data_IF_241300077874
#
_entry.id   IF_241300077874
#
_cell.length_a   1.000
_cell.length_b   1.000
_cell.length_c   1.000
_cell.angle_alpha   90.00
_cell.angle_beta   90.00
_cell.angle_gamma   90.00
#
_symmetry.space_group_name_H-M   'P 1'
#
loop_
_entity.id
_entity.type
_entity.pdbx_description
1 polymer ?
#
# COMPACT_ATOMS: atom_id res chain seq x y z
N UNK A 1 7.52 -1.68 16.56
CA UNK A 1 8.74 -1.40 15.32
C UNK A 1 9.75 -1.23 16.10
N UNK A 2 11.41 -1.10 16.19
CA UNK A 2 12.35 -1.04 16.49
C UNK A 2 13.42 -0.05 16.10
N UNK A 3 14.55 0.94 16.59
CA UNK A 3 15.21 1.50 16.35
C UNK A 3 16.19 1.42 14.70
N UNK A 4 16.74 -0.16 14.56
CA UNK A 4 16.95 -1.16 13.61
C UNK A 4 16.50 -0.76 12.70
N UNK A 5 14.74 -1.05 12.82
CA UNK A 5 14.16 -1.04 11.53
C UNK A 5 13.98 0.41 10.81
N UNK A 6 14.79 1.67 11.14
CA UNK A 6 14.68 3.04 11.00
C UNK A 6 16.24 3.37 10.10
N UNK A 7 15.92 3.19 8.73
CA UNK A 7 17.57 4.06 8.44
C UNK A 7 17.16 5.41 7.41
N UNK A 8 17.88 6.29 8.20
CA UNK A 8 17.17 7.69 8.32
C UNK A 8 18.22 8.41 6.90
N UNK A 9 19.52 7.86 6.91
CA UNK A 9 20.19 8.01 5.98
C UNK A 9 19.53 7.74 4.47
N UNK A 10 19.33 6.47 4.17
CA UNK A 10 18.61 5.67 3.08
C UNK A 10 16.89 6.44 2.94
N UNK A 11 16.26 6.81 3.69
CA UNK A 11 15.25 7.62 3.98
C UNK A 11 14.06 6.11 3.73
N UNK A 12 14.92 5.18 4.29
CA UNK A 12 13.74 3.60 4.37
C UNK A 12 13.57 4.04 5.84
N UNK A 13 11.95 2.78 5.84
CA UNK A 13 11.35 1.98 6.94
C UNK A 13 11.44 0.86 6.72
N UNK A 14 12.13 -0.08 7.65
CA UNK A 14 11.72 -1.59 6.91
C UNK A 14 10.54 -2.22 8.42
N UNK A 15 9.28 -2.92 7.27
CA UNK A 15 8.53 -3.46 8.41
C UNK A 15 8.46 -4.59 8.60
N UNK A 16 9.37 -5.06 9.28
CA UNK A 16 9.56 -6.35 9.70
C UNK A 16 9.44 -7.25 10.97
N UNK A 17 8.45 -6.89 11.84
CA UNK A 17 7.53 -7.34 13.04
C UNK A 17 6.52 -6.51 12.75
N UNK A 18 4.95 -7.29 14.12
CA UNK A 18 4.03 -7.00 13.92
C UNK A 18 4.11 -7.07 15.95
N UNK A 19 3.26 -6.46 16.64
CA UNK A 19 2.55 -6.60 17.89
C UNK A 19 1.47 -6.49 17.56
N UNK A 20 1.00 -8.19 18.23
CA UNK A 20 -0.23 -8.45 18.98
C UNK A 20 -0.13 -8.56 20.93
N UNK A 21 -1.80 -8.34 20.99
CA UNK A 21 -1.97 -8.80 22.00
C UNK A 21 -2.75 -9.80 22.86
N UNK A 22 -2.32 -10.79 23.27
CA UNK A 22 -2.76 -12.12 23.67
C UNK A 22 -2.90 -12.62 24.82
N UNK A 23 -3.92 -12.46 25.15
CA UNK A 23 -4.11 -12.38 26.68
C UNK A 23 -3.78 -11.10 27.60
N UNK A 24 -4.06 -9.90 27.24
CA UNK A 24 -3.34 -9.09 28.15
C UNK A 24 -1.60 -9.10 28.08
N UNK A 25 -0.98 -9.96 27.07
CA UNK A 25 0.32 -9.80 27.19
C UNK A 25 1.17 -9.03 25.36
N UNK A 26 1.58 -8.26 25.40
CA UNK A 26 2.16 -8.11 24.08
C UNK A 26 3.52 -9.42 23.97
N UNK A 27 2.92 -9.53 22.69
CA UNK A 27 3.56 -10.42 21.73
C UNK A 27 4.26 -10.14 20.50
N UNK A 28 5.41 -9.91 20.33
CA UNK A 28 5.86 -9.88 18.81
C UNK A 28 6.16 -10.60 18.35
N UNK A 29 5.38 -10.70 16.43
CA UNK A 29 5.62 -12.10 16.21
C UNK A 29 6.03 -11.17 14.42
N UNK A 30 6.50 -11.96 13.62
CA UNK A 30 6.53 -11.32 11.82
C UNK A 30 5.02 -11.04 11.35
N UNK A 31 5.43 -10.41 10.58
CA UNK A 31 3.54 -9.91 10.36
C UNK A 31 3.01 -10.96 9.67
N UNK A 32 1.87 -11.36 9.89
CA UNK A 32 0.71 -12.19 9.04
C UNK A 32 1.05 -12.75 8.14
N UNK A 33 2.05 -11.82 6.89
CA UNK A 33 2.35 -12.35 5.59
C UNK A 33 3.57 -13.16 5.56
N UNK A 34 4.69 -12.90 6.74
CA UNK A 34 5.96 -13.60 6.84
C UNK A 34 6.65 -12.62 5.67
N UNK A 35 6.17 -11.62 5.34
CA UNK A 35 6.41 -10.47 4.56
C UNK A 35 7.41 -9.18 4.71
N UNK A 36 8.78 -9.32 5.01
CA UNK A 36 9.63 -8.40 5.52
C UNK A 36 9.36 -6.75 3.93
N UNK A 37 8.93 -5.67 4.44
CA UNK A 37 8.66 -5.04 3.71
C UNK A 37 9.29 -3.37 3.95
N UNK A 38 10.01 -2.99 2.64
CA UNK A 38 10.41 -1.69 2.81
C UNK A 38 9.39 -0.33 2.35
N UNK A 39 9.63 0.57 3.10
CA UNK A 39 8.89 1.41 2.54
C UNK A 39 9.78 3.07 2.46
N UNK A 40 9.87 3.52 1.56
CA UNK A 40 10.77 4.74 1.55
C UNK A 40 9.52 5.63 1.92
N UNK A 41 10.33 6.90 2.80
CA UNK A 41 9.60 7.47 3.66
C UNK A 41 9.69 9.23 2.82
N UNK A 42 8.79 10.35 3.06
CA UNK A 42 9.00 11.52 2.68
C UNK A 42 10.07 12.31 3.59
N UNK A 43 10.97 13.56 3.07
CA UNK A 43 11.30 14.09 3.87
C UNK A 43 11.16 14.82 5.35
N UNK A 44 9.64 15.26 5.71
CA UNK A 44 9.22 15.51 6.41
C UNK A 44 9.06 14.23 7.88
N UNK A 45 8.65 13.25 7.06
CA UNK A 45 8.56 11.46 8.44
C UNK A 45 9.75 11.89 8.41
N UNK A 46 11.13 11.50 7.89
CA UNK A 46 12.20 11.44 8.27
C UNK A 46 12.80 12.48 9.23
N UNK A 47 12.68 13.54 9.14
CA UNK A 47 12.51 14.92 10.21
C UNK A 47 11.91 14.60 11.71
N UNK A 48 10.75 13.92 11.28
CA UNK A 48 10.21 13.83 12.65
C UNK A 48 10.80 12.52 13.60
N UNK A 49 11.10 11.61 12.40
CA UNK A 49 11.87 10.40 13.64
C UNK A 49 13.01 10.85 13.46
N UNK A 50 13.61 11.80 12.85
CA UNK A 50 15.13 11.93 13.95
C UNK A 50 14.70 12.75 14.76
N UNK A 51 13.55 13.70 15.21
CA UNK A 51 13.52 14.31 16.35
C UNK A 51 13.14 13.64 17.61
N UNK A 52 12.13 12.43 17.09
CA UNK A 52 11.91 11.50 17.79
C UNK A 52 13.02 9.94 18.67
N UNK A 53 14.08 10.07 17.25
CA UNK A 53 14.61 8.76 17.88
C UNK A 53 16.08 9.54 18.66
N UNK A 54 16.28 11.08 18.60
CA UNK A 54 16.72 12.07 19.61
C UNK A 54 16.91 11.50 21.26
N UNK A 55 15.35 11.41 21.33
CA UNK A 55 14.91 11.39 22.70
C UNK A 55 14.76 9.94 23.38
N UNK A 56 15.31 8.70 22.35
CA UNK A 56 14.93 7.49 22.85
C UNK A 56 16.27 6.92 23.20
N UNK A 57 16.34 5.74 23.74
CA UNK A 57 17.63 4.47 23.76
C UNK A 57 18.50 4.54 22.80
N UNK A 58 19.59 4.63 22.62
CA UNK A 58 20.77 4.69 21.43
C UNK A 58 20.51 2.59 21.24
N UNK A 59 19.77 1.87 22.40
CA UNK A 59 20.04 0.87 21.72
C UNK A 59 19.25 0.22 20.31
N UNK A 60 19.61 -0.84 19.55
CA UNK A 60 19.07 -1.06 18.40
C UNK A 60 17.39 -1.51 18.61
N UNK A 61 17.39 -2.08 19.89
CA UNK A 61 16.10 -2.97 20.04
C UNK A 61 15.27 -1.98 20.70
N UNK A 62 15.47 -0.88 21.09
CA UNK A 62 14.66 0.32 21.78
C UNK A 62 12.88 0.29 20.99
N UNK A 63 12.12 -0.07 21.52
CA UNK A 63 10.86 0.25 20.71
C UNK A 63 10.94 1.41 20.44
N UNK A 64 10.59 2.12 19.20
CA UNK A 64 10.14 3.62 18.46
C UNK A 64 8.68 4.23 19.65
N UNK A 65 7.81 3.36 19.85
CA UNK A 65 6.44 3.83 20.13
C UNK A 65 6.53 2.83 21.30
N UNK A 66 6.36 3.80 22.74
CA UNK A 66 6.68 3.09 24.18
C UNK A 66 5.25 4.02 24.92
N UNK A 67 4.87 3.72 26.19
CA UNK A 67 4.28 4.03 26.81
C UNK A 67 4.86 4.46 27.78
N UNK A 68 4.76 5.44 28.75
CA UNK A 68 5.40 5.69 29.88
C UNK A 68 6.11 5.26 30.99
N UNK A 69 5.84 3.80 30.65
CA UNK A 69 6.46 2.99 31.52
C UNK A 69 7.67 2.11 30.39
N UNK A 70 8.09 3.05 29.40
CA UNK A 70 8.73 2.08 28.39
C UNK A 70 8.76 0.89 27.77
N UNK A 71 7.49 0.50 28.33
CA UNK A 71 6.71 -0.83 27.44
C UNK A 71 5.96 -0.40 26.15
N UNK A 72 5.93 -1.96 25.52
CA UNK A 72 5.15 -1.17 23.79
C UNK A 72 3.63 -0.17 24.38
N UNK A 73 3.03 0.28 23.54
CA UNK A 73 2.30 0.78 23.52
C UNK A 73 0.86 -0.25 23.47
N UNK A 74 0.01 0.05 24.26
CA UNK A 74 -1.07 -1.07 24.38
C UNK A 74 -2.41 -0.19 23.49
N UNK A 75 -2.53 -0.73 22.96
CA UNK A 75 -3.58 0.24 21.54
C UNK A 75 -4.52 0.48 21.56
N UNK A 76 -5.70 0.11 22.51
CA UNK A 76 -6.68 0.65 22.90
C UNK A 76 -6.59 2.19 23.81
N UNK A 77 -5.18 1.95 24.55
CA UNK A 77 -4.54 3.04 25.24
C UNK A 77 -4.82 4.10 24.22
N UNK A 78 -3.77 4.13 23.89
CA UNK A 78 -3.16 5.27 22.71
C UNK A 78 -4.33 5.27 21.99
N UNK A 79 -5.48 4.49 21.36
CA UNK A 79 -6.37 5.06 20.29
C UNK A 79 -7.37 6.22 21.74
N UNK A 80 -7.70 5.58 23.04
CA UNK A 80 -8.36 6.27 23.21
C UNK A 80 -7.74 7.73 24.02
N UNK A 81 -6.69 8.14 24.39
CA UNK A 81 -5.75 8.93 24.96
C UNK A 81 -5.61 9.85 24.07
N UNK A 82 -5.05 9.51 22.97
CA UNK A 82 -4.38 9.93 22.08
C UNK A 82 -4.81 10.20 20.23
N UNK A 83 -5.51 9.30 20.03
CA UNK A 83 -6.13 9.20 18.72
C UNK A 83 -7.24 9.67 18.51
N UNK A 84 -7.97 9.10 19.54
CA UNK A 84 -9.69 9.99 19.12
C UNK A 84 -9.58 11.49 19.76
N UNK A 85 -9.01 11.87 20.93
CA UNK A 85 -8.46 12.88 21.42
C UNK A 85 -8.07 13.94 20.27
N UNK A 86 -7.68 13.05 19.02
CA UNK A 86 -6.66 14.37 17.77
C UNK A 86 -7.92 14.02 16.56
N UNK A 87 -9.01 13.07 16.52
CA UNK A 87 -10.39 12.96 15.64
C UNK A 87 -11.02 13.98 15.94
N UNK A 88 -11.29 14.00 17.23
CA UNK A 88 -12.15 15.52 18.00
C UNK A 88 -11.69 16.72 17.66
N UNK A 89 -10.10 16.97 17.77
CA UNK A 89 -10.02 18.58 17.59
C UNK A 89 -9.84 18.33 16.05
N UNK A 90 -9.65 17.67 15.22
CA UNK A 90 -9.47 17.55 13.74
C UNK A 90 -11.24 17.99 13.39
N UNK A 91 -12.11 17.83 14.17
CA UNK A 91 -13.57 18.03 13.89
C UNK A 91 -14.48 16.87 12.94
N UNK A 92 -13.74 15.85 13.52
CA UNK A 92 -13.72 14.65 12.52
C UNK A 92 -14.74 13.92 13.58
N UNK A 93 -15.79 12.87 12.42
CA UNK A 93 -16.42 11.59 13.76
C UNK A 93 -16.12 10.47 12.49
N UNK A 94 -15.98 8.97 13.46
CA UNK A 94 -16.23 7.69 13.23
C UNK A 94 -14.84 7.62 12.71
N UNK A 95 -14.07 8.21 12.66
CA UNK A 95 -12.61 7.86 11.88
C UNK A 95 -11.63 6.71 12.99
N UNK A 96 -10.97 6.22 12.49
CA UNK A 96 -10.09 4.49 12.86
C UNK A 96 -9.16 5.13 12.70
N UNK A 97 -7.71 4.52 13.37
CA UNK A 97 -6.18 3.97 12.45
C UNK A 97 -6.37 3.37 11.47
N UNK A 98 -7.48 2.68 11.28
CA UNK A 98 -7.76 1.72 9.77
C UNK A 98 -7.71 2.75 8.90
N UNK A 99 -8.52 3.80 8.95
CA UNK A 99 -8.89 4.57 7.68
C UNK A 99 -7.83 5.59 7.49
N UNK A 100 -6.96 5.83 8.03
CA UNK A 100 -5.81 6.54 7.78
C UNK A 100 -5.09 6.00 6.72
N UNK A 101 -5.09 4.17 6.80
CA UNK A 101 -4.33 3.70 6.32
C UNK A 101 -5.46 3.40 4.57
N UNK A 102 -6.61 3.25 4.84
CA UNK A 102 -7.32 3.15 3.93
C UNK A 102 -7.31 4.14 2.83
N UNK A 103 -6.97 6.01 3.65
CA UNK A 103 -7.17 6.98 3.10
C UNK A 103 -5.64 6.85 2.23
N UNK A 104 -4.26 6.44 2.79
CA UNK A 104 -3.20 6.79 2.46
C UNK A 104 -3.23 5.34 0.52
N UNK A 105 -3.94 4.55 1.08
CA UNK A 105 -3.80 3.53 -0.05
C UNK A 105 -4.95 4.07 -1.37
N UNK A 106 -5.94 4.48 -0.95
CA UNK A 106 -6.78 5.48 -1.66
C UNK A 106 -6.29 6.69 -2.52
N UNK A 107 -5.45 7.51 -1.92
CA UNK A 107 -4.28 8.68 -2.42
C UNK A 107 -3.53 7.96 -3.42
N UNK A 108 -3.03 6.78 -3.06
CA UNK A 108 -1.59 6.01 -4.00
C UNK A 108 -2.05 5.82 -5.35
N UNK A 109 -3.63 4.93 -4.94
CA UNK A 109 -3.77 4.72 -6.33
C UNK A 109 -4.78 5.30 -7.21
N UNK A 110 -5.22 6.25 -6.91
CA UNK A 110 -5.80 7.26 -7.35
C UNK A 110 -4.66 8.63 -8.32
N UNK A 111 -3.52 8.57 -7.60
CA UNK A 111 -2.51 9.26 -8.79
C UNK A 111 -1.38 8.40 -9.53
N UNK A 112 -1.28 6.78 -8.82
CA UNK A 112 -0.27 6.41 -9.32
C UNK A 112 -1.38 5.11 -10.03
N UNK A 113 -1.18 4.14 -9.47
CA UNK A 113 -2.07 2.96 -9.40
C UNK A 113 -2.27 1.82 -8.41
N UNK A 114 -3.20 1.24 -8.72
CA UNK A 114 -4.29 -0.06 -7.20
C UNK A 114 -3.24 -0.77 -7.15
N UNK A 115 -2.20 -0.94 -7.86
CA UNK A 115 -0.50 -2.07 -8.14
C UNK A 115 0.27 -1.37 -6.85
N UNK A 116 0.75 -0.13 -7.64
CA UNK A 116 1.48 0.54 -6.45
C UNK A 116 1.56 0.23 -4.90
N UNK A 117 -0.21 0.60 -4.65
CA UNK A 117 -0.73 0.90 -3.15
C UNK A 117 -0.99 -0.46 -2.33
N UNK A 118 -1.00 -1.55 -3.36
CA UNK A 118 -1.02 -3.06 -2.70
C UNK A 118 0.28 -2.96 -2.40
N UNK A 119 1.42 -2.85 -3.00
CA UNK A 119 3.00 -3.19 -3.13
C UNK A 119 2.91 -2.53 -1.71
N UNK A 120 3.22 -1.36 -1.77
CA UNK A 120 3.24 0.07 -0.66
C UNK A 120 2.74 -0.58 0.74
N UNK A 121 1.13 -0.94 0.63
CA UNK A 121 0.84 -1.64 1.80
C UNK A 121 1.07 -3.40 2.36
N UNK A 122 1.68 -3.86 1.39
CA UNK A 122 2.00 -5.32 1.92
C UNK A 122 0.78 -6.42 1.51
N UNK A 123 -0.18 -6.37 1.14
CA UNK A 123 -0.95 -7.32 0.48
C UNK A 123 -0.59 -8.30 -0.55
N UNK A 124 -0.47 -9.60 0.49
CA UNK A 124 -0.01 -10.53 -0.69
C UNK A 124 -0.87 -10.78 -1.26
N UNK A 125 -1.84 -10.23 -1.44
CA UNK A 125 -3.61 -10.79 -2.53
C UNK A 125 -3.73 -9.43 -2.56
N UNK A 126 -3.54 -8.72 -4.12
CA UNK A 126 -4.12 -7.93 -4.69
C UNK A 126 -5.75 -8.02 -4.73
N UNK A 127 -6.31 -9.11 -4.40
CA UNK A 127 -7.92 -8.52 -4.78
C UNK A 127 -8.69 -8.09 -3.94
N UNK A 128 -8.23 -8.21 -2.53
CA UNK A 128 -8.56 -6.97 -1.34
C UNK A 128 -8.01 -6.00 -1.65
N UNK A 129 -7.32 -5.21 -2.21
CA UNK A 129 -6.53 -4.29 -2.44
C UNK A 129 -7.64 -3.61 -3.76
N UNK A 130 -8.00 -4.26 -4.53
CA UNK A 130 -8.78 -3.97 -5.73
C UNK A 130 -10.48 -3.62 -5.40
N UNK A 131 -11.06 -4.45 -4.78
CA UNK A 131 -11.96 -4.20 -4.27
C UNK A 131 -12.43 -2.83 -2.79
N UNK A 132 -11.33 -3.05 -2.32
CA UNK A 132 -11.55 -2.14 -1.49
C UNK A 132 -11.29 -0.67 -1.82
N UNK A 133 -10.39 0.19 -3.03
CA UNK A 133 -9.51 1.16 -3.07
C UNK A 133 -10.21 1.35 -4.58
N UNK A 134 -10.41 0.89 -5.49
CA UNK A 134 -10.81 1.31 -6.95
C UNK A 134 -12.31 1.65 -6.94
N UNK A 135 -12.59 2.76 -6.15
CA UNK A 135 -13.61 3.57 -6.12
C UNK A 135 -13.78 4.43 -7.43
N UNK A 136 -15.00 3.83 -8.57
CA UNK A 136 -15.61 4.95 -9.17
C UNK A 136 -15.36 5.90 -9.52
N UNK A 137 -14.37 6.64 -9.74
CA UNK A 137 -14.54 8.37 -9.98
C UNK A 137 -15.64 8.66 -10.33
N UNK A 138 -16.83 9.62 -10.91
CA UNK A 138 -17.54 9.89 -11.51
C UNK A 138 -16.46 10.98 -12.42
N UNK A 139 -16.45 10.74 -13.89
CA UNK A 139 -15.59 11.46 -14.68
C UNK A 139 -14.98 10.59 -15.02
N UNK A 140 -14.00 10.27 -14.46
CA UNK A 140 -13.05 8.92 -14.85
C UNK A 140 -13.28 8.50 -16.11
N UNK A 141 -14.30 7.97 -16.34
CA UNK A 141 -14.68 7.24 -17.67
C UNK A 141 -14.53 7.91 -18.80
N UNK A 142 -15.09 9.29 -18.77
CA UNK A 142 -15.30 10.18 -19.55
C UNK A 142 -13.87 10.72 -19.78
N UNK A 143 -12.83 10.67 -18.90
CA UNK A 143 -11.73 11.23 -19.61
C UNK A 143 -10.97 10.17 -20.50
N UNK A 144 -11.24 9.01 -20.22
CA UNK A 144 -10.48 7.42 -20.59
C UNK A 144 -11.03 7.77 -22.22
N UNK A 145 -12.33 7.96 -22.40
CA UNK A 145 -12.94 8.22 -23.86
C UNK A 145 -12.08 8.99 -24.27
N UNK A 146 -12.04 10.60 -24.13
CA UNK A 146 -11.98 11.76 -24.26
C UNK A 146 -10.39 11.31 -24.88
N UNK A 147 -9.25 10.87 -23.98
CA UNK A 147 -8.46 10.56 -24.37
C UNK A 147 -7.84 9.16 -25.83
N UNK A 148 -9.00 8.20 -25.28
CA UNK A 148 -8.72 7.42 -26.62
C UNK A 148 -9.52 8.33 -28.32
N UNK A 149 -10.42 8.80 -28.14
CA UNK A 149 -10.52 9.98 -28.97
C UNK A 149 -9.12 11.04 -29.64
N UNK A 150 -8.40 11.55 -28.59
CA UNK A 150 -7.30 12.26 -28.98
C UNK A 150 -6.06 11.39 -29.43
N UNK A 151 -6.06 10.59 -29.02
CA UNK A 151 -5.24 9.60 -29.56
C UNK A 151 -5.12 9.10 -30.85
N UNK A 152 -6.59 8.31 -31.27
CA UNK A 152 -7.34 8.14 -32.97
C UNK A 152 -7.10 9.54 -33.49
N UNK A 153 -7.30 10.56 -33.20
CA UNK A 153 -7.46 11.83 -33.63
C UNK A 153 -6.20 12.23 -34.08
N UNK A 154 -4.94 11.19 -33.68
CA UNK A 154 -3.15 11.98 -33.91
C UNK A 154 -3.18 10.60 -34.59
N UNK A 155 -3.67 9.35 -34.63
CA UNK A 155 -3.16 8.22 -35.65
C UNK A 155 -4.29 8.73 -37.01
N UNK A 156 -5.52 9.16 -37.11
CA UNK A 156 -5.95 9.75 -38.47
C UNK A 156 -5.13 10.23 -39.33
N UNK A 157 -4.45 10.86 -38.80
CA UNK A 157 -3.14 11.90 -39.43
C UNK A 157 -2.18 11.05 -40.01
N UNK A 158 -1.73 9.86 -39.68
CA UNK A 158 -0.73 8.71 -40.54
C UNK A 158 -1.03 7.69 -40.10
N UNK A 159 -1.83 7.36 -41.72
CA UNK A 159 -1.95 5.69 -42.17
C UNK A 159 -2.32 4.63 -41.31
N UNK A 160 -3.69 4.28 -41.86
CA UNK A 160 -4.01 2.89 -41.93
C UNK A 160 -3.04 1.85 -41.99
N UNK A 161 -2.15 1.02 -41.29
CA UNK A 161 -1.69 0.25 -41.04
C UNK A 161 -1.75 -1.15 -40.01
N UNK A 162 -1.88 -1.93 -39.86
CA UNK A 162 -2.18 -3.28 -38.98
C UNK A 162 -2.19 -3.91 -38.16
N UNK A 163 -3.15 -3.86 -37.35
CA UNK A 163 -3.67 -4.67 -35.81
C UNK A 163 -4.33 -5.94 -35.97
N UNK A 164 -4.13 -6.65 -37.19
CA UNK A 164 -4.41 -8.00 -36.90
C UNK A 164 -3.86 -8.93 -37.99
N UNK A 165 -2.53 -9.70 -36.49
CA UNK A 165 -2.18 -10.62 -36.92
C UNK A 165 -1.91 -11.21 -35.73
N UNK A 166 -2.78 -11.94 -34.90
CA UNK A 166 -2.57 -12.76 -33.75
C UNK A 166 -3.83 -13.59 -33.34
N UNK A 167 -4.54 -14.59 -34.26
CA UNK A 167 -4.67 -15.79 -33.97
C UNK A 167 -5.13 -16.88 -35.05
N UNK A 168 -4.11 -17.62 -35.68
CA UNK A 168 -4.79 -18.58 -36.31
C UNK A 168 -3.93 -19.76 -36.70
N UNK A 169 -3.29 -20.83 -35.98
CA UNK A 169 -2.46 -21.88 -36.11
C UNK A 169 -3.01 -22.43 -35.13
N UNK A 170 -3.84 -23.37 -34.43
CA UNK A 170 -4.20 -24.37 -34.09
C UNK A 170 -5.53 -25.29 -34.11
N UNK A 171 -5.61 -25.52 -35.33
CA UNK A 171 -6.66 -27.12 -35.92
C UNK A 171 -6.16 -27.66 -37.07
N UNK A 172 -5.77 -28.09 -36.84
CA UNK A 172 -5.59 -29.71 -38.08
C UNK A 172 -5.33 -30.51 -36.92
N UNK A 173 -6.84 -31.29 -37.27
CA UNK A 173 -6.85 -32.38 -37.20
C UNK A 173 -6.62 -33.34 -38.92
N UNK A 174 -5.58 -34.60 -38.51
CA UNK A 174 -4.74 -35.38 -39.78
C UNK A 174 -6.09 -36.24 -39.66
N UNK A 175 -7.49 -36.13 -40.90
CA UNK A 175 -7.99 -36.85 -41.72
C UNK A 175 -7.30 -38.39 -41.79
N UNK A 176 -8.05 -39.44 -41.58
CA UNK A 176 -7.29 -40.56 -42.15
C UNK A 176 -7.45 -41.03 -43.28
N UNK A 177 -6.60 -41.95 -44.44
CA UNK A 177 -7.25 -42.08 -45.97
C UNK A 177 -6.03 -43.51 -45.36
N UNK A 178 -5.24 -44.66 -45.22
CA UNK A 178 -4.82 -45.45 -46.47
C UNK A 178 -5.39 -45.58 -47.61
N UNK A 179 -4.50 -46.24 -48.75
CA UNK A 179 -4.16 -47.60 -48.27
C UNK A 179 -2.16 -47.70 -49.23
N UNK A 180 -2.26 -49.23 -49.43
CA UNK A 180 -1.54 -50.07 -49.73
C UNK A 180 -2.06 -51.79 -49.26
#
# INVERSE_FOLDING_TARGET
>A
MRRRHVELEQGRLIVAESLAEIAGKHVFDTPKSHQRREITLPGFVISALRSHLGRLPQDSDALLFTGRTGKALHYNAWRRWHFDSAVDAAGLKDVTPHDLRATHATWVADRHSVMVAARRLGHSNASVTTRHYARAVEGRDREIADGFDAERGTRDGSEDRVARMWHEEDDKEPTALSPL
#
